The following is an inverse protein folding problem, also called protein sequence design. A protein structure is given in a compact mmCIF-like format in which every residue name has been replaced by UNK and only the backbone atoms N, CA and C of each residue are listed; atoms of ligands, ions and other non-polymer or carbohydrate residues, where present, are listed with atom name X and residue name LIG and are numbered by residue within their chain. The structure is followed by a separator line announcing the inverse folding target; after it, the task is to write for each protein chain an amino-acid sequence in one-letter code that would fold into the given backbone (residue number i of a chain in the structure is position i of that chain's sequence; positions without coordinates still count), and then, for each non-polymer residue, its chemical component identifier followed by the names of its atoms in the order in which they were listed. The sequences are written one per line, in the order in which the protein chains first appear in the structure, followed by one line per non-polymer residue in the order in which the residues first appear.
data_IF_286899226877
#
_entry.id   IF_286899226877
#
_cell.length_a   1.000
_cell.length_b   1.000
_cell.length_c   1.000
_cell.angle_alpha   90.00
_cell.angle_beta   90.00
_cell.angle_gamma   90.00
#
_symmetry.space_group_name_H-M   'P 1'
#
loop_
_entity.id
_entity.type
_entity.pdbx_description
1 polymer ?
#
# COMPACT_ATOMS: atom_id res chain seq x y z
N UNK A 1 -14.37 3.00 0.04
CA UNK A 1 -14.20 1.49 0.21
C UNK A 1 -15.46 1.18 0.16
N UNK A 2 -15.55 -0.34 -0.12
CA UNK A 2 -16.66 -1.22 0.18
C UNK A 2 -16.44 -1.83 1.09
N UNK A 3 -17.73 -1.98 1.88
CA UNK A 3 -16.96 -3.13 2.93
C UNK A 3 -16.67 -4.53 2.46
N UNK A 4 -16.64 -5.86 3.75
CA UNK A 4 -16.53 -6.99 3.02
C UNK A 4 -17.58 -7.73 2.59
N UNK A 5 -17.69 -8.53 1.75
CA UNK A 5 -18.36 -9.01 1.18
C UNK A 5 -19.27 -10.08 1.66
N UNK A 6 -18.47 -10.48 3.26
CA UNK A 6 -19.14 -11.88 4.14
C UNK A 6 -18.72 -11.46 5.22
N UNK A 7 -18.80 -9.65 5.95
CA UNK A 7 -18.05 -9.23 7.40
C UNK A 7 -17.22 -9.82 7.12
N UNK A 8 -16.30 -9.96 6.80
CA UNK A 8 -15.13 -10.76 7.17
C UNK A 8 -13.76 -9.99 7.67
N UNK A 9 -14.65 -8.96 8.67
CA UNK A 9 -13.88 -7.99 9.59
C UNK A 9 -13.11 -8.60 10.92
N UNK A 10 -11.34 -8.79 11.07
CA UNK A 10 -11.01 -9.07 11.81
C UNK A 10 -9.92 -8.66 12.10
N UNK A 11 -9.59 -8.43 13.93
CA UNK A 11 -8.04 -7.74 14.61
C UNK A 11 -7.20 -8.88 13.88
N UNK A 12 -6.12 -8.09 13.73
CA UNK A 12 -4.94 -9.13 12.94
C UNK A 12 -3.96 -8.61 14.35
N UNK A 13 -2.56 -9.44 14.75
CA UNK A 13 -1.94 -9.49 15.72
C UNK A 13 -0.43 -8.57 14.89
N UNK A 14 -0.12 -7.47 14.72
CA UNK A 14 1.02 -7.09 13.71
C UNK A 14 2.31 -7.32 14.76
N UNK A 15 3.26 -7.93 14.74
CA UNK A 15 4.51 -7.63 15.15
C UNK A 15 5.15 -6.30 15.73
N UNK A 16 6.02 -5.97 16.63
CA UNK A 16 6.43 -4.58 16.58
C UNK A 16 7.09 -4.05 15.39
N UNK A 17 7.63 -4.83 15.22
CA UNK A 17 8.93 -4.36 13.58
C UNK A 17 7.85 -3.95 12.59
N UNK A 18 6.47 -4.72 12.25
CA UNK A 18 6.17 -4.53 11.03
C UNK A 18 4.85 -3.30 11.48
N UNK A 19 4.95 -2.99 12.53
CA UNK A 19 4.24 -1.72 13.40
C UNK A 19 4.61 -0.62 13.13
N UNK A 20 6.42 -0.53 13.51
CA UNK A 20 7.20 0.81 12.67
C UNK A 20 6.86 0.38 12.16
N UNK A 21 7.44 -0.22 10.94
CA UNK A 21 7.46 0.18 9.17
C UNK A 21 6.17 0.88 8.47
N UNK A 22 4.97 0.31 9.48
CA UNK A 22 3.68 1.10 8.68
C UNK A 22 3.76 2.18 9.55
N UNK A 23 4.35 2.96 10.77
CA UNK A 23 3.73 4.26 10.78
C UNK A 23 5.02 5.27 10.02
N UNK A 24 6.06 4.52 10.13
CA UNK A 24 6.98 5.57 9.29
C UNK A 24 6.59 5.92 7.74
N UNK A 25 5.69 4.36 7.00
CA UNK A 25 5.11 5.03 5.78
C UNK A 25 4.60 5.45 5.96
N UNK A 26 3.41 5.81 7.17
CA UNK A 26 2.53 6.69 7.09
C UNK A 26 2.64 8.07 7.00
N UNK A 27 3.57 8.27 8.06
CA UNK A 27 4.25 9.62 8.30
C UNK A 27 4.88 10.01 6.81
N UNK A 28 5.19 9.25 6.25
CA UNK A 28 5.96 9.60 4.24
C UNK A 28 5.26 10.17 3.48
N UNK A 29 3.39 10.24 3.43
CA UNK A 29 2.48 11.07 2.58
C UNK A 29 1.16 11.14 3.92
N UNK A 30 0.38 12.44 3.06
CA UNK A 30 -0.92 13.02 3.88
C UNK A 30 -2.31 12.25 3.15
N UNK A 31 -1.74 11.65 2.31
CA UNK A 31 -2.80 10.43 1.60
C UNK A 31 -3.83 9.53 2.63
N UNK A 32 -5.06 9.44 2.80
CA UNK A 32 -6.11 8.56 3.92
C UNK A 32 -5.72 7.47 3.87
N UNK A 33 -4.87 6.75 2.54
CA UNK A 33 -4.45 5.46 2.46
C UNK A 33 -3.47 4.58 3.22
N UNK A 34 -3.09 3.62 3.84
CA UNK A 34 -1.84 3.26 4.47
C UNK A 34 -0.86 3.07 2.98
N UNK A 35 -1.65 2.47 1.69
CA UNK A 35 -0.71 2.10 0.99
C UNK A 35 -1.00 2.73 -0.59
N UNK A 36 -1.36 3.77 -1.22
CA UNK A 36 -1.89 4.66 -1.82
C UNK A 36 -0.73 4.00 -3.15
N UNK A 37 -1.73 4.39 -4.73
CA UNK A 37 -0.96 4.19 -5.57
C UNK A 37 -0.40 4.81 -6.50
N UNK A 38 0.53 4.43 -7.48
CA UNK A 38 0.73 5.11 -7.71
C UNK A 38 0.13 6.57 -8.60
N UNK A 39 -1.28 6.37 -8.69
CA UNK A 39 -1.75 7.33 -8.81
C UNK A 39 -2.71 8.13 -8.03
N UNK A 40 -1.99 8.01 -6.30
CA UNK A 40 -2.85 8.47 -5.28
C UNK A 40 -4.28 7.79 -4.85
N UNK A 41 -4.88 6.48 -5.52
CA UNK A 41 -5.82 6.09 -5.18
C UNK A 41 -5.57 4.49 -4.40
N UNK A 42 -6.64 3.84 -4.87
CA UNK A 42 -6.78 2.44 -3.95
C UNK A 42 -5.92 1.77 -4.87
N UNK A 43 -4.98 0.66 -4.15
CA UNK A 43 -4.18 -0.27 -5.09
C UNK A 43 -5.20 -1.69 -5.64
N UNK A 44 -6.35 -1.68 -4.64
CA UNK A 44 -7.32 -2.62 -5.31
C UNK A 44 -7.68 -2.33 -6.86
N UNK A 45 -7.35 -1.45 -7.49
CA UNK A 45 -8.16 -1.72 -8.48
C UNK A 45 -6.49 -1.49 -9.96
N UNK A 46 -5.37 -1.42 -9.30
CA UNK A 46 -4.25 -2.00 -10.13
C UNK A 46 -4.16 -3.30 -10.13
N UNK A 47 -3.02 -3.72 -11.15
CA UNK A 47 -2.48 -5.47 -11.67
C UNK A 47 -1.14 -4.49 -10.48
N UNK A 48 -1.17 -5.34 -8.84
CA UNK A 48 -0.20 -5.40 -8.08
C UNK A 48 0.85 -5.63 -8.60
N UNK A 49 0.82 -7.01 -9.42
CA UNK A 49 1.68 -7.84 -9.63
C UNK A 49 2.70 -7.19 -10.63
N UNK A 50 1.86 -6.80 -11.98
CA UNK A 50 2.77 -6.34 -13.23
C UNK A 50 3.44 -4.77 -13.17
N UNK A 51 2.74 -3.97 -12.26
CA UNK A 51 2.89 -2.67 -12.31
C UNK A 51 3.92 -2.45 -10.55
N UNK A 52 3.77 -3.38 -9.79
CA UNK A 52 4.68 -3.14 -8.69
C UNK A 52 5.52 -3.91 -8.50
N UNK A 53 4.91 -5.13 -8.00
CA UNK A 53 6.00 -6.89 -7.30
C UNK A 53 6.76 -7.04 -8.48
N UNK A 54 6.75 -7.33 -10.49
CA UNK A 54 7.50 -7.43 -10.66
C UNK A 54 8.83 -6.70 -10.70
N UNK A 55 8.40 -5.04 -11.24
CA UNK A 55 9.46 -4.74 -11.02
C UNK A 55 10.62 -4.16 -9.99
N UNK A 56 9.81 -4.44 -8.39
CA UNK A 56 10.20 -4.20 -7.53
C UNK A 56 11.53 -5.04 -6.97
N UNK A 57 10.85 -6.49 -7.19
CA UNK A 57 11.73 -7.84 -6.81
C UNK A 57 12.80 -7.65 -8.66
N UNK A 58 12.89 -7.75 -9.65
CA UNK A 58 13.84 -7.46 -10.23
C UNK A 58 14.58 -6.34 -10.30
N UNK A 59 14.64 -5.30 -9.54
CA UNK A 59 15.00 -3.95 -9.75
C UNK A 59 15.03 -3.37 -10.87
N UNK A 60 14.19 -1.69 -10.53
CA UNK A 60 13.93 -0.64 -11.26
C UNK A 60 14.09 0.54 -10.86
N UNK A 61 14.38 1.25 -11.40
CA UNK A 61 14.65 2.72 -11.03
C UNK A 61 13.84 3.09 -10.41
N UNK A 62 13.99 4.23 -9.31
CA UNK A 62 13.26 4.71 -8.48
C UNK A 62 12.28 5.67 -9.04
N UNK A 63 11.04 5.69 -9.04
CA UNK A 63 9.66 6.66 -9.25
C UNK A 63 9.62 7.27 -8.63
N UNK A 64 8.65 8.72 -8.76
CA UNK A 64 8.18 9.78 -8.32
C UNK A 64 6.57 9.40 -8.18
N UNK A 65 5.89 8.92 -7.01
CA UNK A 65 4.23 9.22 -7.22
C UNK A 65 3.95 10.21 -8.05
N UNK A 66 3.00 9.88 -8.88
CA UNK A 66 2.26 11.63 -9.19
C UNK A 66 1.82 12.48 -8.40
N UNK A 67 1.56 11.68 -7.17
CA UNK A 67 1.26 12.73 -6.06
C UNK A 67 1.48 12.73 -4.94
N UNK A 68 3.07 12.28 -4.86
CA UNK A 68 4.11 12.62 -3.76
C UNK A 68 4.43 14.04 -3.53
#
# INVERSE_FOLDING_TARGET
FAPPKYGSERTLVIPPFLAELLERHRESHDNELVFPALSGGPLLTTDFHTYYWSPVRGGAEARAGRYA
#
